data_IF_413959384729
#
_entry.id   IF_413959384729
#
_cell.length_a   1.000
_cell.length_b   1.000
_cell.length_c   1.000
_cell.angle_alpha   90.00
_cell.angle_beta   90.00
_cell.angle_gamma   90.00
#
_symmetry.space_group_name_H-M   'P 1'
#
loop_
_entity.id
_entity.type
_entity.pdbx_description
1 polymer ?
#
# COMPACT_ATOMS: atom_id res chain seq x y z
N UNK A 1 17.83 0.51 -12.01
CA UNK A 1 17.12 -0.02 -10.84
C UNK A 1 18.00 -0.48 -9.57
N UNK A 2 19.53 -0.56 -9.59
CA UNK A 2 20.61 -0.69 -8.31
C UNK A 2 19.60 0.29 -7.47
N UNK A 3 19.94 1.63 -8.14
CA UNK A 3 19.93 2.71 -7.13
C UNK A 3 18.69 3.11 -6.16
N UNK A 4 17.20 2.62 -6.82
CA UNK A 4 16.31 2.16 -5.91
C UNK A 4 15.89 1.15 -4.95
N UNK A 5 16.61 0.11 -5.55
CA UNK A 5 17.17 -1.19 -5.00
C UNK A 5 17.57 -1.02 -3.00
N UNK A 6 19.47 -0.29 -3.64
CA UNK A 6 19.91 -0.57 -1.94
C UNK A 6 18.93 0.63 -1.53
N UNK A 7 18.62 1.89 -1.72
CA UNK A 7 17.41 2.76 -0.79
C UNK A 7 16.15 2.55 -0.16
N UNK A 8 16.10 1.09 -0.92
CA UNK A 8 14.26 1.04 -0.06
C UNK A 8 14.51 0.35 0.94
N UNK A 9 15.99 -0.19 1.17
CA UNK A 9 16.22 -1.20 2.28
C UNK A 9 16.50 -0.48 3.27
N UNK A 10 17.01 0.88 3.46
CA UNK A 10 17.16 1.67 4.10
C UNK A 10 15.96 2.17 4.66
N UNK A 11 14.68 2.30 4.15
CA UNK A 11 13.47 2.91 4.92
C UNK A 11 13.40 1.83 5.76
N UNK A 12 13.09 0.61 5.65
CA UNK A 12 12.80 -0.78 6.87
C UNK A 12 13.74 -0.77 7.84
N UNK A 13 14.69 -0.38 7.64
CA UNK A 13 16.07 -0.50 8.83
C UNK A 13 15.25 0.74 9.53
N UNK A 14 15.14 1.97 9.29
CA UNK A 14 14.93 3.30 9.86
C UNK A 14 13.73 3.44 10.30
N UNK A 15 12.54 2.37 9.94
CA UNK A 15 11.69 2.22 11.19
C UNK A 15 11.77 1.67 12.52
N UNK A 16 13.27 1.02 12.58
CA UNK A 16 13.87 0.53 13.78
C UNK A 16 14.30 1.36 14.60
N UNK A 17 14.45 2.91 14.49
CA UNK A 17 14.78 4.25 15.24
C UNK A 17 13.54 4.95 15.76
N UNK A 18 12.46 4.53 15.42
CA UNK A 18 10.72 5.11 15.93
C UNK A 18 10.01 3.99 16.78
N UNK A 19 9.41 4.59 17.76
CA UNK A 19 8.81 3.99 19.06
C UNK A 19 8.34 2.81 18.83
N UNK A 20 7.53 2.65 16.96
CA UNK A 20 7.05 1.64 16.37
C UNK A 20 7.82 0.10 16.98
N UNK A 21 9.27 0.37 16.77
CA UNK A 21 9.71 -1.14 16.84
C UNK A 21 9.97 -1.51 18.29
N UNK A 22 9.09 -0.90 18.81
CA UNK A 22 8.72 -1.66 20.13
C UNK A 22 7.57 -2.98 20.10
N UNK A 23 7.03 -3.23 19.07
CA UNK A 23 6.00 -3.88 18.84
C UNK A 23 6.46 -5.45 18.20
N UNK A 24 6.76 -6.63 18.97
CA UNK A 24 7.26 -7.28 19.09
C UNK A 24 6.89 -8.30 17.50
N UNK A 25 6.00 -8.06 16.83
CA UNK A 25 5.91 -8.53 15.16
C UNK A 25 6.34 -7.43 14.49
N UNK A 26 6.80 -5.92 14.67
CA UNK A 26 7.61 -5.19 14.13
C UNK A 26 8.78 -5.58 14.39
N UNK A 27 9.47 -6.14 15.15
CA UNK A 27 10.96 -6.71 15.64
C UNK A 27 11.45 -7.50 14.99
N UNK A 28 10.48 -8.93 14.82
CA UNK A 28 10.35 -9.76 13.49
C UNK A 28 10.62 -9.65 12.28
N UNK A 29 9.78 -8.44 11.93
CA UNK A 29 9.61 -8.18 10.19
C UNK A 29 11.07 -7.43 9.87
N UNK A 30 11.28 -6.08 10.74
CA UNK A 30 12.38 -5.85 10.65
C UNK A 30 14.32 -6.55 10.65
N UNK A 31 13.93 -7.19 11.55
CA UNK A 31 15.14 -8.17 11.77
C UNK A 31 14.95 -9.02 10.07
N UNK A 32 14.20 -9.62 9.55
CA UNK A 32 14.00 -10.12 8.47
C UNK A 32 14.38 -9.41 6.86
N UNK A 33 13.99 -7.94 7.84
CA UNK A 33 14.47 -6.98 6.34
C UNK A 33 15.47 -6.30 6.28
N UNK A 34 15.88 -6.54 7.30
CA UNK A 34 17.69 -6.26 7.63
C UNK A 34 18.50 -7.38 6.72
N UNK A 35 17.98 -8.81 7.17
CA UNK A 35 18.74 -9.55 6.69
C UNK A 35 18.64 -9.98 5.47
N UNK A 36 17.13 -9.66 4.92
CA UNK A 36 16.89 -10.13 3.48
C UNK A 36 16.20 -8.84 2.66
N UNK A 37 17.61 -7.93 2.20
CA UNK A 37 17.08 -6.60 1.61
C UNK A 37 16.99 -6.67 0.62
N UNK A 38 17.29 -7.59 -0.31
CA UNK A 38 16.51 -7.89 -1.53
C UNK A 38 15.69 -8.28 -1.89
N UNK A 39 15.06 -9.00 -0.96
CA UNK A 39 13.33 -8.75 -0.76
C UNK A 39 12.50 -7.89 -0.80
N UNK A 40 12.61 -6.97 -0.25
CA UNK A 40 12.12 -5.82 0.25
C UNK A 40 12.26 -4.86 -1.28
N UNK A 41 13.42 -4.59 -1.73
CA UNK A 41 14.33 -4.11 -3.36
C UNK A 41 13.35 -4.52 -4.01
N UNK A 42 12.85 -5.95 -4.29
CA UNK A 42 12.21 -6.25 -5.21
C UNK A 42 10.63 -5.92 -4.63
N UNK A 43 9.89 -5.96 -3.41
CA UNK A 43 8.78 -5.47 -3.46
C UNK A 43 8.42 -4.13 -3.87
N UNK A 44 9.28 -3.15 -3.61
CA UNK A 44 9.67 -2.01 -4.07
C UNK A 44 9.24 -1.55 -5.31
N UNK A 45 10.08 -2.29 -5.97
CA UNK A 45 10.01 -2.09 -7.79
C UNK A 45 9.09 -2.98 -8.28
N UNK A 46 8.22 -4.12 -7.54
CA UNK A 46 6.62 -4.42 -7.95
C UNK A 46 5.84 -4.05 -8.04
N UNK A 47 6.00 -2.52 -6.31
CA UNK A 47 4.84 -1.99 -6.69
C UNK A 47 5.37 -0.43 -7.57
N UNK A 48 6.54 0.23 -7.67
CA UNK A 48 6.69 1.14 -9.02
C UNK A 48 6.09 0.69 -10.08
N UNK A 49 6.44 -0.38 -10.20
CA UNK A 49 5.65 -1.10 -11.51
C UNK A 49 4.20 -1.46 -11.56
N UNK A 50 3.61 -1.36 -10.90
CA UNK A 50 2.10 -1.43 -10.61
C UNK A 50 1.47 0.15 -10.56
N UNK A 51 1.96 0.60 -9.86
CA UNK A 51 1.90 1.78 -10.61
C UNK A 51 1.95 2.38 -11.32
N UNK A 52 3.18 2.32 -11.90
CA UNK A 52 3.26 2.57 -13.41
C UNK A 52 2.04 2.26 -14.31
N UNK A 53 1.90 0.86 -14.06
CA UNK A 53 1.09 -0.01 -14.94
C UNK A 53 -0.53 0.77 -14.60
N UNK A 54 -0.73 1.30 -13.39
CA UNK A 54 -2.23 2.18 -13.07
C UNK A 54 -1.97 3.03 -14.11
N UNK A 55 -1.16 4.17 -14.17
CA UNK A 55 -1.01 5.14 -15.22
C UNK A 55 -1.31 4.83 -16.88
N UNK A 56 -1.30 3.96 -16.69
CA UNK A 56 -1.02 3.03 -18.45
C UNK A 56 -2.56 2.41 -18.81
N UNK A 57 -3.25 1.66 -17.67
CA UNK A 57 -4.43 1.22 -18.24
C UNK A 57 -5.16 1.55 -19.50
N UNK A 58 -5.60 0.50 -20.62
CA UNK A 58 -6.09 0.73 -21.36
C UNK A 58 -7.77 1.47 -21.16
N UNK A 59 -8.43 2.40 -21.84
CA UNK A 59 -9.97 2.55 -21.84
C UNK A 59 -10.90 1.48 -21.69
N UNK A 60 -10.80 0.22 -21.84
CA UNK A 60 -10.99 -1.56 -21.77
C UNK A 60 -10.58 -1.75 -21.05
N UNK A 61 -9.61 -1.83 -20.05
CA UNK A 61 -9.33 -1.82 -18.31
C UNK A 61 -9.58 -1.15 -17.67
N UNK A 62 -9.86 0.18 -18.49
CA UNK A 62 -10.64 0.95 -17.31
C UNK A 62 -12.25 0.94 -17.29
N UNK A 63 -12.75 0.29 -18.40
CA UNK A 63 -14.28 0.19 -18.54
C UNK A 63 -14.84 -1.64 -17.74
N UNK A 64 -13.22 -2.16 -17.41
CA UNK A 64 -13.76 -3.75 -16.59
C UNK A 64 -13.69 -3.01 -15.16
N UNK A 65 -12.45 -2.32 -14.82
CA UNK A 65 -12.80 -1.78 -13.30
C UNK A 65 -13.67 -1.06 -13.03
N UNK A 66 -14.46 -0.15 -13.79
CA UNK A 66 -16.04 0.47 -13.63
C UNK A 66 -16.85 -0.52 -13.43
N UNK A 67 -16.68 -1.51 -14.02
CA UNK A 67 -18.26 -2.50 -14.22
C UNK A 67 -17.94 -3.40 -12.60
N UNK A 68 -17.01 -3.87 -12.94
CA UNK A 68 -16.67 -4.25 -11.13
C UNK A 68 -16.77 -3.58 -9.96
N UNK A 69 -16.24 -2.28 -10.17
CA UNK A 69 -16.29 -1.47 -8.70
C UNK A 69 -18.06 -1.09 -8.73
N UNK A 70 -18.43 -0.92 -9.27
CA UNK A 70 -20.09 -0.85 -9.48
C UNK A 70 -20.78 -1.74 -9.02
N UNK A 71 -20.09 -3.36 -9.35
CA UNK A 71 -21.00 -4.41 -8.55
C UNK A 71 -20.89 -4.20 -7.75
N UNK A 72 -19.77 -4.39 -7.19
CA UNK A 72 -19.40 -4.37 -5.63
C UNK A 72 -19.99 -2.59 -5.04
N UNK A 73 -20.21 -2.34 -5.62
CA UNK A 73 -20.64 -0.09 -4.74
C UNK A 73 -19.46 0.53 -4.28
N UNK A 74 -18.31 -0.14 -5.03
CA UNK A 74 -17.25 0.46 -4.61
C UNK A 74 -17.21 2.02 -5.56
N UNK A 75 -17.25 2.82 -4.43
CA UNK A 75 -16.87 4.23 -5.04
C UNK A 75 -15.86 5.08 -5.48
N UNK A 76 -14.63 4.28 -5.08
CA UNK A 76 -13.38 4.59 -5.54
C UNK A 76 -12.69 3.66 -5.84
N UNK A 77 -10.96 4.25 -6.82
CA UNK A 77 -10.32 3.06 -7.11
C UNK A 77 -9.71 3.53 -8.38
N UNK A 78 -9.47 2.53 -9.30
CA UNK A 78 -8.31 3.30 -10.51
C UNK A 78 -9.13 4.30 -11.14
N UNK A 79 -10.24 4.65 -11.12
CA UNK A 79 -10.75 5.61 -12.47
C UNK A 79 -10.45 6.88 -12.17
N UNK A 80 -11.46 7.26 -10.59
CA UNK A 80 -11.12 8.31 -9.97
C UNK A 80 -9.64 8.61 -9.53
N UNK A 81 -8.93 7.94 -9.11
CA UNK A 81 -7.81 8.13 -9.32
C UNK A 81 -6.84 8.80 -10.65
N UNK A 82 -7.14 8.02 -11.75
CA UNK A 82 -6.64 8.76 -12.56
C UNK A 82 -7.17 10.17 -13.46
N UNK A 83 -8.33 10.03 -12.86
CA UNK A 83 -8.99 11.66 -13.16
C UNK A 83 -8.66 12.71 -12.38
N UNK A 84 -8.17 12.62 -11.17
CA UNK A 84 -7.11 13.54 -10.13
C UNK A 84 -6.16 13.49 -10.14
N UNK A 85 -5.25 12.32 -10.54
CA UNK A 85 -3.73 12.20 -10.22
C UNK A 85 -2.81 11.97 -12.06
N UNK A 86 -3.69 12.28 -12.54
CA UNK A 86 -2.95 12.20 -13.98
C UNK A 86 -1.90 13.13 -14.57
N UNK A 87 -2.86 14.43 -14.17
CA UNK A 87 -1.92 15.58 -13.82
C UNK A 87 -0.38 15.59 -13.54
N UNK A 88 -0.29 14.63 -12.19
CA UNK A 88 0.60 14.40 -11.10
C UNK A 88 1.19 12.95 -11.45
N UNK A 89 1.22 12.93 -12.67
CA UNK A 89 2.05 11.43 -13.22
C UNK A 89 3.57 11.04 -13.00
N UNK A 90 3.87 12.14 -13.16
CA UNK A 90 5.69 12.22 -13.72
C UNK A 90 5.83 12.05 -12.61
N UNK A 91 5.33 12.97 -11.76
CA UNK A 91 5.72 13.56 -10.31
C UNK A 91 5.54 12.08 -9.12
N UNK A 92 4.57 11.29 -9.26
CA UNK A 92 4.08 10.27 -8.29
C UNK A 92 5.39 9.37 -8.73
N UNK A 93 5.24 9.03 -10.22
CA UNK A 93 6.30 7.90 -10.67
C UNK A 93 7.88 8.38 -10.10
N UNK A 94 8.02 9.70 -10.03
CA UNK A 94 9.52 10.14 -9.40
C UNK A 94 9.42 9.96 -8.13
N UNK A 95 8.71 9.92 -7.22
CA UNK A 95 8.53 10.60 -6.04
C UNK A 95 8.51 9.05 -5.39
N UNK A 96 7.65 7.88 -5.87
CA UNK A 96 7.74 6.39 -5.62
C UNK A 96 9.30 5.42 -6.25
N UNK A 97 9.78 6.52 -7.28
CA UNK A 97 11.38 5.72 -8.06
C UNK A 97 11.97 6.33 -6.69
N UNK A 98 11.77 7.13 -6.08
CA UNK A 98 13.07 7.64 -5.11
C UNK A 98 12.37 7.61 -3.77
N UNK A 99 11.18 6.38 -3.37
CA UNK A 99 10.90 6.45 -2.19
C UNK A 99 11.07 5.80 -1.15
N UNK A 100 12.88 5.11 -1.35
CA UNK A 100 13.80 4.74 -0.85
C UNK A 100 14.54 5.43 0.19
N UNK A 101 14.63 7.24 -0.64
CA UNK A 101 15.79 8.01 -0.19
C UNK A 101 15.76 8.81 1.00
N UNK A 102 16.03 8.47 2.25
CA UNK A 102 15.86 8.84 3.64
C UNK A 102 15.98 9.73 4.15
N UNK A 103 16.95 10.70 3.16
CA UNK A 103 17.08 11.92 2.97
C UNK A 103 16.47 12.79 2.66
N UNK A 104 15.77 12.59 1.86
CA UNK A 104 14.35 13.39 0.73
C UNK A 104 13.64 13.74 2.46
N UNK A 105 13.42 15.07 2.54
CA UNK A 105 12.34 15.06 3.58
C UNK A 105 10.85 14.85 3.68
N UNK A 106 10.49 14.56 2.69
CA UNK A 106 9.13 13.72 2.52
C UNK A 106 9.50 12.32 2.31
N UNK A 107 10.51 11.79 2.15
CA UNK A 107 10.05 10.47 2.65
C UNK A 107 10.53 10.24 4.17
N UNK A 108 11.21 11.31 4.86
CA UNK A 108 10.96 11.24 6.16
C UNK A 108 10.08 11.47 6.63
N UNK A 109 8.84 12.21 6.70
CA UNK A 109 7.93 12.58 6.80
C UNK A 109 6.62 11.66 6.77
N UNK A 110 7.00 10.89 5.75
CA UNK A 110 5.84 10.11 5.18
C UNK A 110 6.31 8.57 6.30
N UNK A 111 7.48 8.43 6.58
CA UNK A 111 7.79 7.44 7.20
C UNK A 111 7.47 7.67 8.48
N UNK A 112 7.44 8.82 9.19
CA UNK A 112 6.91 9.19 10.69
C UNK A 112 5.41 9.30 10.90
N UNK A 113 4.97 9.53 9.84
CA UNK A 113 3.34 9.51 9.50
C UNK A 113 2.70 8.21 9.59
N UNK A 114 3.86 6.71 9.07
CA UNK A 114 3.49 5.64 8.97
C UNK A 114 3.47 5.08 10.48
N UNK A 115 4.65 5.20 11.09
CA UNK A 115 5.01 5.34 12.25
C UNK A 115 4.28 5.60 13.68
N UNK A 116 3.55 6.45 13.67
CA UNK A 116 2.54 7.30 14.02
C UNK A 116 1.59 6.34 13.75
N UNK A 117 0.66 6.34 12.91
CA UNK A 117 -0.41 5.33 12.42
C UNK A 117 -0.38 3.69 13.10
N UNK A 118 0.89 3.33 12.24
CA UNK A 118 0.83 1.81 13.19
C UNK A 118 0.84 2.03 14.89
N UNK A 119 1.51 3.17 15.50
CA UNK A 119 1.82 3.13 17.09
C UNK A 119 0.49 3.19 17.56
N UNK A 120 -0.58 4.04 16.97
CA UNK A 120 -1.84 4.52 16.82
C UNK A 120 -2.62 3.45 17.34
N UNK A 121 -2.46 2.68 15.97
CA UNK A 121 -2.90 0.98 16.23
C UNK A 121 -2.97 0.29 17.66
N UNK A 122 -1.58 0.44 17.81
CA UNK A 122 -0.93 -0.55 18.62
C UNK A 122 -1.63 -0.31 20.11
N UNK A 123 -1.95 1.15 20.14
CA UNK A 123 -2.32 1.89 21.76
C UNK A 123 -3.74 1.30 21.49
N UNK A 124 -4.54 1.56 20.43
CA UNK A 124 -6.01 1.11 20.42
C UNK A 124 -6.42 -0.35 20.57
N UNK A 125 -5.34 -0.73 20.21
CA UNK A 125 -5.38 -2.81 20.56
C UNK A 125 -5.44 -2.90 22.34
N UNK A 126 -4.32 -2.03 22.91
CA UNK A 126 -4.11 -2.06 24.35
C UNK A 126 -5.28 -1.73 24.95
N UNK A 127 -5.94 -0.67 24.66
CA UNK A 127 -7.15 -0.03 24.95
C UNK A 127 -8.25 -0.63 24.80
N UNK A 128 -8.50 -1.10 24.00
CA UNK A 128 -9.63 -1.79 23.64
C UNK A 128 -8.89 -3.09 22.36
N UNK A 129 -9.23 -4.11 23.50
CA UNK A 129 -8.37 -5.45 22.51
C UNK A 129 -9.27 -6.29 21.74
N UNK A 130 -10.74 -5.72 21.45
CA UNK A 130 -11.99 -6.90 20.71
C UNK A 130 -12.30 -5.78 19.95
N UNK A 131 -11.72 -4.54 19.43
CA UNK A 131 -11.96 -3.22 18.59
C UNK A 131 -11.79 -4.23 17.58
N UNK A 132 -12.46 -3.47 15.93
CA UNK A 132 -12.33 -3.67 14.42
C UNK A 132 -12.42 -2.18 14.01
N UNK A 133 -11.26 -2.29 13.36
CA UNK A 133 -11.89 -1.48 11.94
C UNK A 133 -13.19 -1.28 11.39
N UNK A 134 -14.04 -0.16 11.37
CA UNK A 134 -15.61 -0.38 10.68
C UNK A 134 -15.21 0.89 9.75
N UNK A 135 -15.74 0.86 8.23
CA UNK A 135 -15.95 2.10 7.80
C UNK A 135 -16.82 3.24 8.50
N UNK A 136 -16.27 4.00 8.27
CA UNK A 136 -17.08 5.45 9.55
C UNK A 136 -16.51 5.61 10.54
N UNK A 137 -15.68 4.55 11.15
CA UNK A 137 -15.06 5.17 12.60
C UNK A 137 -14.11 6.21 12.16
N UNK A 138 -14.18 6.85 12.40
CA UNK A 138 -12.84 8.38 12.68
C UNK A 138 -11.70 7.58 12.99
N UNK A 139 -11.80 6.97 14.10
CA UNK A 139 -10.84 6.03 14.83
C UNK A 139 -9.83 5.10 13.73
N UNK A 140 -10.64 4.77 12.95
CA UNK A 140 -9.98 3.93 12.07
C UNK A 140 -9.25 4.34 10.82
N UNK A 141 -9.34 5.73 10.68
CA UNK A 141 -8.48 6.81 9.44
C UNK A 141 -7.37 7.13 10.32
N UNK A 142 -6.86 7.30 11.31
CA UNK A 142 -5.95 7.54 12.48
C UNK A 142 -4.93 7.01 12.26
N UNK A 143 -5.59 4.96 11.76
CA UNK A 143 -4.52 3.79 11.91
C UNK A 143 -4.22 2.59 11.32
N UNK A 144 -3.29 2.15 10.87
CA UNK A 144 -2.98 1.11 9.80
C UNK A 144 -3.12 -0.61 10.95
N UNK A 145 -4.42 -0.64 11.04
CA UNK A 145 -4.93 -1.44 11.86
C UNK A 145 -4.20 -2.98 11.56
N UNK A 146 -4.33 -3.15 10.17
CA UNK A 146 -3.67 -4.49 9.91
C UNK A 146 -2.57 -4.98 10.08
N UNK A 147 -1.81 -4.24 10.72
CA UNK A 147 -0.28 -4.35 11.65
C UNK A 147 -0.38 -5.28 12.97
N UNK A 148 -1.31 -5.02 13.78
CA UNK A 148 -2.12 -4.72 14.96
C UNK A 148 -1.53 -6.47 15.81
N UNK A 149 -2.34 -7.21 14.65
CA UNK A 149 -1.71 -8.90 14.95
C UNK A 149 -0.83 -9.94 13.79
N UNK A 150 -0.53 -8.73 12.64
CA UNK A 150 0.41 -9.22 11.75
C UNK A 150 0.06 -10.37 10.94
N UNK A 151 0.85 -11.05 9.69
CA UNK A 151 0.64 -12.11 9.06
C UNK A 151 1.75 -13.23 9.79
N UNK A 152 1.34 -14.70 9.83
CA UNK A 152 2.54 -15.27 10.12
C UNK A 152 3.63 -15.31 9.15
N UNK A 153 3.78 -15.32 8.24
CA UNK A 153 4.40 -15.11 6.72
C UNK A 153 5.06 -13.57 7.09
N UNK A 154 6.56 -13.58 7.54
CA UNK A 154 7.35 -12.27 7.85
C UNK A 154 7.21 -11.26 6.30
N UNK A 155 6.81 -12.20 5.09
CA UNK A 155 7.09 -11.59 3.73
C UNK A 155 6.01 -10.41 3.60
N UNK A 156 4.61 -11.30 4.14
CA UNK A 156 3.23 -10.20 3.76
C UNK A 156 3.51 -9.36 4.98
N UNK A 157 4.15 -9.00 6.11
CA UNK A 157 4.35 -7.95 7.12
C UNK A 157 4.65 -6.79 6.09
N UNK A 158 6.13 -7.53 5.53
CA UNK A 158 7.61 -6.61 5.08
C UNK A 158 6.40 -5.97 3.87
N UNK A 159 5.40 -6.51 3.39
CA UNK A 159 4.83 -6.20 1.85
C UNK A 159 3.82 -5.08 2.08
N UNK A 160 3.26 -5.56 3.32
CA UNK A 160 2.10 -4.15 3.80
C UNK A 160 3.16 -3.16 4.64
N UNK A 161 3.92 -3.16 5.24
CA UNK A 161 4.86 -2.00 5.22
C UNK A 161 5.67 -1.14 4.32
N UNK A 162 6.01 -1.90 3.06
CA UNK A 162 6.12 -1.18 1.81
C UNK A 162 4.98 -0.87 1.47
N UNK A 163 4.08 -1.05 0.88
CA UNK A 163 2.46 -0.53 0.43
C UNK A 163 2.49 0.83 1.00
N UNK A 164 2.03 0.65 2.47
CA UNK A 164 1.56 1.68 2.88
C UNK A 164 2.89 2.52 3.05
N UNK A 165 4.03 2.32 3.01
CA UNK A 165 5.29 3.28 3.48
C UNK A 165 5.07 4.20 2.17
N UNK A 166 4.78 3.50 0.36
CA UNK A 166 4.93 4.39 -0.53
C UNK A 166 4.01 5.23 -0.74
N UNK A 167 2.67 4.82 0.22
CA UNK A 167 1.23 5.55 0.48
C UNK A 167 1.58 6.73 0.74
N UNK A 168 2.56 6.62 2.20
CA UNK A 168 2.93 7.49 2.83
C UNK A 168 3.52 8.99 2.47
N UNK A 169 4.52 8.44 2.17
CA UNK A 169 5.49 8.90 0.92
C UNK A 169 4.67 9.84 0.10
N UNK A 170 4.45 9.47 -0.89
CA UNK A 170 3.38 9.66 -1.84
C UNK A 170 2.47 11.00 -1.37
N UNK A 171 2.19 10.48 -0.56
CA UNK A 171 1.06 11.56 0.60
C UNK A 171 1.83 13.08 1.07
N UNK A 172 2.87 12.79 1.50
CA UNK A 172 3.13 13.61 2.16
C UNK A 172 4.26 14.62 0.98
N UNK A 173 4.25 14.08 0.07
CA UNK A 173 4.87 14.98 -1.47
C UNK A 173 3.88 15.59 -1.81
N UNK A 174 2.76 15.07 -2.22
CA UNK A 174 1.69 15.76 -2.78
C UNK A 174 0.88 16.70 -2.09
N UNK A 175 0.74 16.71 -0.57
CA UNK A 175 0.18 17.90 -0.18
C UNK A 175 1.75 19.07 0.17
N UNK A 176 2.91 18.59 0.09
CA UNK A 176 3.87 19.68 -0.53
C UNK A 176 3.50 20.82 -1.17
N UNK A 177 3.21 20.14 -2.23
CA UNK A 177 3.03 20.92 -3.55
C UNK A 177 1.59 21.66 -4.00
N UNK A 178 0.92 21.42 -2.95
CA UNK A 178 -0.75 21.59 -2.80
C UNK A 178 -1.88 21.15 -3.21
N UNK A 179 -1.81 19.39 -3.46
CA UNK A 179 -2.41 18.50 -4.06
C UNK A 179 -2.85 18.12 -2.63
N UNK A 180 -4.58 17.69 -2.31
CA UNK A 180 -4.72 17.85 -1.09
C UNK A 180 -5.97 16.89 -1.06
N UNK A 181 -6.92 17.27 -2.21
CA UNK A 181 -8.63 17.25 -2.07
C UNK A 181 -8.58 15.67 -2.06
N UNK A 182 -7.98 15.06 -2.92
CA UNK A 182 -8.21 13.38 -3.30
C UNK A 182 -7.28 12.54 -2.43
N UNK A 183 -6.56 13.02 -1.56
CA UNK A 183 -5.34 12.40 -1.00
C UNK A 183 -5.54 12.96 0.19
N UNK A 184 -6.03 13.47 0.80
CA UNK A 184 -6.55 13.38 2.02
C UNK A 184 -7.11 12.22 3.00
N UNK A 185 -7.61 11.30 1.77
CA UNK A 185 -8.44 9.90 2.28
C UNK A 185 -6.95 9.19 2.51
N UNK A 186 -7.23 8.25 3.60
CA UNK A 186 -6.84 7.06 4.01
C UNK A 186 -6.83 5.72 2.90
N UNK A 187 -5.55 5.32 2.15
CA UNK A 187 -5.03 4.06 1.39
C UNK A 187 -6.05 4.56 0.19
N UNK A 188 -5.50 6.04 -0.50
CA UNK A 188 -5.97 6.65 -1.74
C UNK A 188 -5.53 6.04 -2.68
N UNK A 189 -4.00 5.83 -3.00
CA UNK A 189 -2.98 4.99 -3.97
C UNK A 189 -3.34 3.60 -3.38
N UNK A 190 -3.73 3.11 -2.36
CA UNK A 190 -3.52 1.30 -2.25
C UNK A 190 -5.02 1.03 -2.91
N UNK A 191 -6.14 1.80 -2.68
CA UNK A 191 -7.24 1.33 -3.15
C UNK A 191 -7.16 1.51 -4.68
N UNK A 192 -6.66 2.60 -5.52
CA UNK A 192 -6.65 1.84 -6.69
C UNK A 192 -5.76 1.02 -7.44
N UNK A 193 -4.39 1.04 -6.65
CA UNK A 193 -3.62 -0.03 -7.15
C UNK A 193 -4.50 -1.69 -7.06
N UNK A 194 -5.19 -1.92 -6.04
CA UNK A 194 -6.21 -3.11 -6.04
C UNK A 194 -7.12 -2.86 -7.24
N UNK A 195 -7.09 -2.12 -7.74
CA UNK A 195 -7.95 -2.65 -8.98
C UNK A 195 -6.77 -2.96 -9.94
N UNK A 196 -5.77 -3.09 -10.44
CA UNK A 196 -4.85 -3.22 -11.14
C UNK A 196 -4.36 -4.60 -10.48
N UNK A 197 -3.79 -4.46 -9.52
CA UNK A 197 -3.53 -5.97 -8.52
C UNK A 197 -4.48 -6.93 -8.96
N UNK A 198 -5.94 -6.54 -8.83
CA UNK A 198 -6.63 -7.72 -9.17
C UNK A 198 -7.02 -8.06 -10.90
N UNK A 199 -7.08 -7.03 -11.36
CA UNK A 199 -7.17 -7.63 -12.80
C UNK A 199 -5.96 -8.18 -13.86
N UNK A 200 -4.44 -7.38 -13.57
CA UNK A 200 -3.89 -7.82 -14.40
C UNK A 200 -3.03 -8.79 -13.09
N UNK A 201 -3.62 -9.25 -12.26
CA UNK A 201 -2.74 -10.30 -11.19
C UNK A 201 -3.59 -11.76 -11.84
N UNK A 202 -4.69 -11.64 -11.87
CA UNK A 202 -5.70 -12.54 -12.32
C UNK A 202 -5.32 -13.31 -13.86
N UNK A 203 -5.07 -12.33 -14.48
CA UNK A 203 -4.19 -12.37 -16.17
C UNK A 203 -3.21 -13.24 -15.96
N UNK A 204 -2.39 -13.37 -14.83
CA UNK A 204 -0.84 -13.79 -14.22
C UNK A 204 -0.03 -12.62 -14.92
N UNK A 205 -0.58 -11.54 -15.10
CA UNK A 205 1.08 -10.59 -15.85
C UNK A 205 1.58 -10.23 -14.06
N UNK A 206 2.68 -10.26 -14.42
CA UNK A 206 3.88 -9.66 -13.53
C UNK A 206 3.92 -8.18 -14.14
N UNK A 207 4.37 -7.70 -12.63
CA UNK A 207 4.39 -7.86 -10.74
C UNK A 207 3.60 -8.23 -10.64
N UNK A 208 1.80 -8.01 -10.69
CA UNK A 208 0.40 -7.53 -10.28
C UNK A 208 0.20 -9.13 -9.57
N UNK A 209 0.55 -10.15 -10.64
CA UNK A 209 0.40 -12.17 -9.72
C UNK A 209 1.19 -12.30 -8.78
N UNK A 210 1.87 -12.05 -8.14
CA UNK A 210 2.66 -11.68 -6.94
C UNK A 210 2.26 -11.11 -5.90
N UNK A 211 2.16 -9.63 -6.44
CA UNK A 211 1.38 -9.15 -5.38
C UNK A 211 -0.24 -9.55 -4.81
N UNK A 212 -0.91 -10.17 -6.26
CA UNK A 212 -2.33 -10.81 -5.81
C UNK A 212 -2.23 -12.35 -4.77
N UNK A 213 -1.00 -12.92 -4.87
CA UNK A 213 -0.92 -13.48 -4.44
C UNK A 213 -0.81 -13.23 -2.42
N UNK A 214 -0.55 -12.36 -2.15
CA UNK A 214 -0.23 -11.65 -1.10
C UNK A 214 -1.55 -11.54 -0.36
N UNK A 215 -2.24 -10.01 -1.36
CA UNK A 215 -3.05 -9.31 -1.25
C UNK A 215 -4.62 -10.02 -1.03
N UNK A 216 -4.50 -11.74 -1.79
CA UNK A 216 -5.21 -12.32 -0.81
C UNK A 216 -5.14 -12.85 0.08
N UNK A 217 -4.19 -13.09 1.18
CA UNK A 217 -4.36 -13.53 2.23
C UNK A 217 -4.85 -12.99 3.05
N UNK A 218 -5.69 -13.69 3.99
CA UNK A 218 -6.19 -13.05 4.68
C UNK A 218 -5.56 -12.58 6.41
N UNK A 219 -5.60 -11.25 6.35
CA UNK A 219 -5.24 -10.35 7.79
C UNK A 219 -6.09 -11.12 8.93
N UNK A 220 -5.64 -11.54 10.16
CA UNK A 220 -6.97 -11.79 10.91
C UNK A 220 -7.44 -10.82 11.75
N UNK A 221 -7.00 -9.46 11.05
CA UNK A 221 -7.95 -8.53 11.40
C UNK A 221 -7.33 -7.30 10.44
N UNK A 222 -7.96 -7.36 9.15
CA UNK A 222 -7.87 -5.72 8.07
C UNK A 222 -7.71 -6.64 6.62
N UNK A 223 -8.02 -6.06 5.83
CA UNK A 223 -8.55 -6.61 4.63
C UNK A 223 -7.49 -7.00 4.01
N UNK A 224 -7.75 -8.45 3.41
CA UNK A 224 -6.72 -9.20 2.46
C UNK A 224 -7.09 -8.14 1.39
N UNK A 225 -6.40 -7.32 0.31
CA UNK A 225 -7.06 -6.10 -0.05
C UNK A 225 -7.67 -6.87 -1.37
N UNK A 226 -7.45 -7.36 -2.05
CA UNK A 226 -8.25 -8.32 -3.31
C UNK A 226 -9.17 -9.57 -2.13
N UNK A 227 -10.71 -9.16 -1.80
CA UNK A 227 -11.27 -10.07 -1.29
C UNK A 227 -11.80 -11.28 -2.57
N UNK A 228 -12.43 -12.57 -2.26
CA UNK A 228 -12.48 -13.39 -3.05
C UNK A 228 -13.72 -12.72 -4.09
N UNK A 229 -14.12 -11.99 -3.35
CA UNK A 229 -15.90 -11.35 -4.23
C UNK A 229 -15.17 -10.68 -5.11
N UNK A 230 -13.99 -9.69 -4.77
CA UNK A 230 -14.11 -9.03 -6.10
C UNK A 230 -13.04 -9.77 -6.70
N UNK A 231 -11.89 -10.85 -6.79
CA UNK A 231 -11.94 -12.02 -7.48
C UNK A 231 -12.42 -12.59 -7.99
N UNK A 232 -13.68 -13.11 -7.95
CA UNK A 232 -15.00 -13.34 -8.69
C UNK A 232 -15.34 -12.56 -9.75
N UNK A 233 -15.84 -11.43 -9.00
CA UNK A 233 -15.66 -10.39 -10.50
C UNK A 233 -15.42 -10.32 -11.33
N UNK A 234 -14.15 -9.57 -10.98
CA UNK A 234 -12.89 -9.85 -11.89
C UNK A 234 -12.60 -10.89 -12.97
N UNK A 235 -12.94 -12.27 -12.56
CA UNK A 235 -12.98 -13.10 -13.12
C UNK A 235 -14.19 -13.63 -14.60
N UNK A 236 -14.90 -12.76 -14.90
CA UNK A 236 -16.01 -12.77 -15.41
C UNK A 236 -15.63 -12.01 -16.44
N UNK A 237 -14.49 -11.33 -16.42
CA UNK A 237 -13.85 -10.16 -17.68
C UNK A 237 -12.74 -11.17 -18.09
N UNK A 238 -12.15 -12.22 -17.39
CA UNK A 238 -10.87 -12.56 -17.83
C UNK A 238 -11.28 -13.74 -18.31
N UNK A 239 -10.54 -13.81 -19.90
CA UNK A 239 -10.69 -14.92 -20.82
C UNK A 239 -9.35 -16.07 -20.73
#
# INVERSE_FOLDING_TARGET
MNNLIETAGKNIIQFGQYDVAKTPILRGSMEMARHKKEMVLRTFAQYHMTIKHLFTLTPQELDVIQQVNEKLQKKRGAHEFIEHMKPHRNEILKIVRHAGDVYLPENRKGIEQLATMMGNAWNLRKEDPNWTPRDGDPRADKVIWGFVKGAEDPKINIDFAVCHGIERITTAYLHRIGVTEYIDHKDWLITAMEDVVALRGLQGKYPEANILHIWQQPRPVGLGWVSQARAQEYRKFIR
#
